data_IF_398524209161
#
_entry.id   IF_398524209161
#
_cell.length_a   1.000
_cell.length_b   1.000
_cell.length_c   1.000
_cell.angle_alpha   90.00
_cell.angle_beta   90.00
_cell.angle_gamma   90.00
#
_symmetry.space_group_name_H-M   'P 1'
#
loop_
_entity.id
_entity.type
_entity.pdbx_description
1 polymer ?
#
# COMPACT_ATOMS: atom_id res chain seq x y z
N UNK A 1 -19.16 27.62 -1.40
CA UNK A 1 -19.99 26.25 -1.84
C UNK A 1 -20.17 25.59 -0.23
N UNK A 2 -21.50 26.16 0.10
CA UNK A 2 -21.47 25.86 1.69
C UNK A 2 -22.55 24.39 2.17
N UNK A 3 -22.81 23.90 0.41
CA UNK A 3 -23.21 22.13 0.62
C UNK A 3 -22.63 21.55 0.44
N UNK A 4 -22.54 20.38 1.16
CA UNK A 4 -21.63 19.19 1.36
C UNK A 4 -22.37 18.59 -0.33
N UNK A 5 -21.13 17.93 -0.84
CA UNK A 5 -21.42 17.38 -2.22
C UNK A 5 -20.47 15.96 -2.46
N UNK A 6 -20.95 14.94 -3.15
CA UNK A 6 -20.35 13.97 -3.54
C UNK A 6 -20.14 13.96 -5.10
N UNK A 7 -19.04 14.18 -5.62
CA UNK A 7 -18.66 14.23 -6.88
C UNK A 7 -18.34 12.63 -7.40
N UNK A 8 -18.88 12.03 -8.33
CA UNK A 8 -18.21 10.85 -8.44
C UNK A 8 -17.93 10.49 -10.33
N UNK A 9 -16.56 10.15 -10.50
CA UNK A 9 -15.87 10.09 -11.77
C UNK A 9 -16.03 8.92 -12.28
N UNK A 10 -16.71 8.26 -13.22
CA UNK A 10 -16.30 6.92 -13.37
C UNK A 10 -15.87 6.85 -14.99
N UNK A 11 -14.75 5.59 -14.55
CA UNK A 11 -13.81 5.40 -16.16
C UNK A 11 -14.20 4.25 -16.94
N UNK A 12 -14.73 4.52 -17.84
CA UNK A 12 -15.38 3.23 -18.90
C UNK A 12 -13.88 2.36 -19.37
N UNK A 13 -14.15 1.13 -19.17
CA UNK A 13 -12.48 0.09 -19.36
C UNK A 13 -12.46 -0.23 -21.14
N UNK A 14 -14.15 0.15 -21.65
CA UNK A 14 -13.59 -0.38 -22.99
C UNK A 14 -13.10 1.83 -23.45
N UNK A 15 -13.29 2.49 -23.38
CA UNK A 15 -12.74 3.71 -23.65
C UNK A 15 -11.97 4.28 -22.69
N UNK A 16 -10.85 4.03 -21.88
CA UNK A 16 -10.14 3.77 -21.03
C UNK A 16 -8.79 5.03 -21.83
N UNK A 17 -8.14 4.97 -23.35
CA UNK A 17 -7.22 5.22 -23.18
C UNK A 17 -8.19 6.84 -24.02
N UNK A 18 -9.45 6.81 -24.47
CA UNK A 18 -9.45 8.51 -24.43
C UNK A 18 -10.32 9.26 -23.20
N UNK A 19 -10.57 8.08 -22.28
CA UNK A 19 -11.24 9.38 -20.84
C UNK A 19 -10.74 9.22 -19.71
N UNK A 20 -9.25 8.48 -19.85
CA UNK A 20 -8.12 8.66 -18.76
C UNK A 20 -7.51 9.94 -18.52
N UNK A 21 -7.01 10.87 -19.85
CA UNK A 21 -6.69 11.98 -20.06
C UNK A 21 -7.57 13.25 -19.56
N UNK A 22 -9.16 13.10 -19.80
CA UNK A 22 -10.05 13.75 -20.02
C UNK A 22 -10.72 14.09 -18.04
N UNK A 23 -10.60 12.29 -17.50
CA UNK A 23 -10.88 12.71 -15.88
C UNK A 23 -9.09 12.90 -15.41
N UNK A 24 -8.39 12.65 -15.75
CA UNK A 24 -6.83 13.39 -15.07
C UNK A 24 -6.93 14.76 -15.17
N UNK A 25 -7.46 15.20 -16.05
CA UNK A 25 -7.60 16.94 -16.25
C UNK A 25 -8.60 17.48 -15.31
N UNK A 26 -9.94 17.05 -15.18
CA UNK A 26 -10.56 17.12 -14.26
C UNK A 26 -10.31 17.09 -12.49
N UNK A 27 -9.87 15.63 -12.23
CA UNK A 27 -9.29 15.75 -11.20
C UNK A 27 -8.46 16.66 -10.62
N UNK A 28 -7.57 16.56 -11.16
CA UNK A 28 -6.62 18.26 -11.12
C UNK A 28 -6.49 19.32 -11.16
N UNK A 29 -7.95 19.88 -11.74
CA UNK A 29 -8.72 21.08 -11.54
C UNK A 29 -9.23 21.01 -10.40
N UNK A 30 -10.08 19.85 -9.91
CA UNK A 30 -10.85 19.59 -8.92
C UNK A 30 -9.92 19.70 -7.48
N UNK A 31 -8.69 19.44 -7.55
CA UNK A 31 -7.64 19.10 -6.31
C UNK A 31 -7.67 20.54 -6.20
N UNK A 32 -7.00 20.85 -7.40
CA UNK A 32 -6.61 23.06 -7.27
C UNK A 32 -7.67 23.44 -6.39
N UNK A 33 -9.22 23.31 -7.08
CA UNK A 33 -10.09 24.01 -6.65
C UNK A 33 -10.44 23.27 -5.17
N UNK A 34 -10.13 22.39 -4.38
CA UNK A 34 -10.26 22.13 -2.95
C UNK A 34 -9.48 22.41 -2.12
N UNK A 35 -7.82 22.90 -2.69
CA UNK A 35 -6.80 23.52 -1.93
C UNK A 35 -6.73 24.83 -1.71
N UNK A 36 -8.02 24.78 -0.77
CA UNK A 36 -8.35 25.99 -0.18
C UNK A 36 -8.49 26.10 1.49
N UNK A 37 -7.95 26.90 2.34
CA UNK A 37 -7.50 26.46 3.55
C UNK A 37 -9.01 27.28 4.38
N UNK A 38 -9.22 26.76 5.25
CA UNK A 38 -9.98 26.90 6.02
C UNK A 38 -12.02 26.93 5.27
N UNK A 39 -11.86 25.50 4.61
CA UNK A 39 -12.70 24.95 3.90
C UNK A 39 -13.13 23.94 5.06
N UNK A 40 -14.17 23.22 4.62
CA UNK A 40 -14.41 21.89 5.52
C UNK A 40 -13.65 20.65 4.90
N UNK A 41 -13.42 19.84 6.11
CA UNK A 41 -13.07 18.31 5.62
C UNK A 41 -13.38 17.67 4.52
N UNK A 42 -12.56 17.49 3.48
CA UNK A 42 -12.90 16.80 2.48
C UNK A 42 -12.15 15.40 2.32
N UNK A 43 -12.37 14.84 1.12
CA UNK A 43 -12.04 12.99 1.18
C UNK A 43 -11.70 13.17 -0.57
N UNK A 44 -10.91 12.63 -0.42
CA UNK A 44 -10.55 11.97 -2.23
C UNK A 44 -10.44 10.51 -2.17
N UNK A 45 -11.32 10.10 -2.60
CA UNK A 45 -11.26 8.13 -3.09
C UNK A 45 -10.99 7.74 -4.13
N UNK A 46 -9.86 7.19 -4.33
CA UNK A 46 -9.07 7.02 -5.77
C UNK A 46 -9.20 5.30 -5.81
N UNK A 47 -10.66 4.62 -6.18
CA UNK A 47 -10.47 3.36 -7.10
C UNK A 47 -9.92 3.28 -7.97
N UNK A 48 -9.40 2.12 -7.70
CA UNK A 48 -7.97 1.39 -8.97
C UNK A 48 -7.45 2.29 -9.14
N UNK A 49 -6.76 3.24 -8.68
CA UNK A 49 -6.49 4.74 -8.79
C UNK A 49 -5.22 4.73 -10.28
N UNK A 50 -4.12 3.22 -10.07
CA UNK A 50 -3.19 3.14 -11.00
C UNK A 50 -4.11 3.21 -12.64
N UNK A 51 -5.61 3.55 -13.15
CA UNK A 51 -6.27 3.61 -14.39
C UNK A 51 -6.45 4.91 -14.69
N UNK A 52 -6.10 5.99 -14.07
CA UNK A 52 -5.94 6.94 -14.13
C UNK A 52 -4.22 7.44 -13.84
N UNK A 53 -3.72 8.50 -14.56
CA UNK A 53 -2.39 8.66 -14.62
C UNK A 53 -2.18 10.42 -14.51
N UNK A 54 -2.30 11.08 -13.15
CA UNK A 54 -2.28 11.91 -12.42
C UNK A 54 -1.16 12.89 -12.25
N UNK A 55 -1.07 14.12 -13.18
CA UNK A 55 0.54 14.77 -13.19
C UNK A 55 1.04 15.07 -11.60
N UNK A 56 1.96 15.08 -11.05
CA UNK A 56 2.64 14.94 -9.91
C UNK A 56 1.59 14.34 -8.66
N UNK A 57 0.82 12.85 -8.90
CA UNK A 57 0.00 12.04 -7.96
C UNK A 57 1.31 12.11 -6.49
N UNK A 58 2.37 11.94 -6.64
CA UNK A 58 3.51 12.02 -4.94
C UNK A 58 3.15 13.09 -4.60
N UNK A 59 2.67 14.22 -4.87
CA UNK A 59 2.51 15.29 -4.34
C UNK A 59 0.97 15.78 -4.41
N UNK A 60 0.61 15.30 -4.70
CA UNK A 60 -1.31 15.51 -4.08
C UNK A 60 -1.29 14.83 -2.80
N UNK A 61 -1.35 13.84 -2.39
CA UNK A 61 -1.76 13.35 -0.65
C UNK A 61 -1.22 14.32 -0.09
N UNK A 62 0.11 14.42 0.12
CA UNK A 62 1.11 15.67 1.01
C UNK A 62 0.29 17.15 0.98
N UNK A 63 -0.38 17.48 -0.13
CA UNK A 63 -0.33 18.60 -0.78
C UNK A 63 -1.90 19.03 0.45
N UNK A 64 -3.08 17.47 -0.29
CA UNK A 64 -3.92 17.94 0.38
C UNK A 64 -4.66 18.05 1.70
N UNK A 65 -3.46 16.93 2.54
CA UNK A 65 -3.40 17.04 3.75
C UNK A 65 -3.85 18.66 4.30
N UNK A 66 -2.52 19.40 3.77
CA UNK A 66 -2.72 21.02 4.29
C UNK A 66 -4.09 21.28 4.36
N UNK A 67 -4.68 21.28 3.70
CA UNK A 67 -6.26 21.60 3.37
C UNK A 67 -7.55 20.85 4.29
N UNK A 68 -6.86 19.83 4.92
CA UNK A 68 -7.87 18.98 5.65
C UNK A 68 -8.96 18.06 4.69
N UNK A 69 -7.95 17.82 3.41
CA UNK A 69 -8.54 16.67 2.93
C UNK A 69 -7.93 15.33 2.82
N UNK A 70 -8.38 14.39 3.30
CA UNK A 70 -8.05 13.01 3.30
C UNK A 70 -8.08 12.04 1.79
N UNK A 71 -7.28 11.34 1.62
CA UNK A 71 -7.05 10.70 0.66
C UNK A 71 -7.16 9.51 0.63
N UNK A 72 -7.73 8.42 0.00
CA UNK A 72 -7.70 6.90 -0.29
C UNK A 72 -7.31 6.60 -1.24
N UNK A 73 -6.51 5.77 -1.54
CA UNK A 73 -5.82 5.18 -2.64
C UNK A 73 -5.58 3.96 -2.87
N UNK A 74 -6.99 3.29 -3.80
CA UNK A 74 -6.89 2.29 -3.76
C UNK A 74 -6.08 1.56 -4.59
N UNK A 75 -5.62 0.31 -4.71
CA UNK A 75 -5.02 -0.22 -5.88
C UNK A 75 -5.17 -1.62 -5.80
N UNK A 76 -5.04 -2.49 -6.33
CA UNK A 76 -5.19 -4.26 -6.72
C UNK A 76 -3.82 -4.65 -6.35
N UNK A 77 -2.56 -4.09 -7.43
CA UNK A 77 -1.36 -4.39 -7.26
C UNK A 77 -0.15 -3.46 -7.52
N UNK A 78 0.56 -3.69 -6.28
CA UNK A 78 1.78 -2.29 -6.62
C UNK A 78 2.08 -2.49 -8.72
N UNK A 79 2.27 -3.64 -8.97
CA UNK A 79 2.74 -3.64 -9.89
C UNK A 79 2.41 -2.38 -11.00
N UNK A 80 1.08 -2.32 -11.14
CA UNK A 80 0.15 -1.67 -11.93
C UNK A 80 0.61 -0.11 -11.45
N UNK A 81 1.17 0.22 -10.06
CA UNK A 81 1.48 1.33 -10.07
C UNK A 81 2.76 1.76 -10.27
N UNK A 82 3.39 0.85 -10.75
CA UNK A 82 4.96 0.92 -11.00
C UNK A 82 4.96 0.77 -12.62
N UNK A 83 4.22 -0.03 -13.29
CA UNK A 83 3.74 0.34 -14.90
C UNK A 83 3.55 1.61 -15.28
N UNK A 84 2.33 2.17 -14.58
CA UNK A 84 1.82 3.71 -14.83
C UNK A 84 2.89 4.32 -14.21
N UNK A 85 3.12 4.65 -12.99
CA UNK A 85 4.01 5.74 -13.02
C UNK A 85 6.03 5.79 -12.78
N UNK A 86 6.30 4.90 -13.21
CA UNK A 86 7.75 4.08 -12.85
C UNK A 86 7.78 3.66 -11.59
N UNK A 87 8.82 3.21 -10.94
CA UNK A 87 9.10 2.60 -9.64
C UNK A 87 9.41 3.81 -8.36
N UNK A 88 10.32 4.80 -8.74
CA UNK A 88 10.47 5.90 -8.16
C UNK A 88 9.29 6.48 -7.75
N UNK A 89 8.89 7.22 -8.31
CA UNK A 89 7.54 7.70 -8.56
C UNK A 89 6.20 6.76 -7.77
N UNK A 90 6.00 5.97 -7.94
CA UNK A 90 5.10 4.54 -7.51
C UNK A 90 5.76 4.50 -6.05
N UNK A 91 7.01 4.60 -5.82
CA UNK A 91 7.26 4.61 -4.27
C UNK A 91 7.04 6.01 -3.75
N UNK A 92 7.23 6.74 -4.15
CA UNK A 92 7.05 8.23 -3.90
C UNK A 92 5.71 8.61 -3.29
N UNK A 93 4.45 7.90 -4.43
CA UNK A 93 3.34 7.84 -4.13
C UNK A 93 2.85 7.30 -2.31
N UNK A 94 3.03 5.54 -2.38
CA UNK A 94 2.72 5.22 -1.53
C UNK A 94 3.60 5.47 -0.10
N UNK A 95 4.58 6.10 -0.19
CA UNK A 95 5.54 6.31 1.02
C UNK A 95 4.80 7.80 1.42
N UNK A 96 3.86 8.93 0.87
CA UNK A 96 2.94 9.63 1.37
C UNK A 96 1.91 9.84 1.73
N UNK A 97 1.85 8.27 1.59
CA UNK A 97 0.27 7.49 2.48
C UNK A 97 0.75 6.63 4.06
N UNK A 98 0.32 7.71 4.76
CA UNK A 98 0.82 7.13 6.38
C UNK A 98 0.16 5.62 7.02
N UNK A 99 -1.14 5.80 6.30
CA UNK A 99 -1.77 4.21 6.87
C UNK A 99 -2.03 3.30 5.23
N UNK A 100 -1.18 2.11 5.68
CA UNK A 100 -1.60 1.00 4.69
C UNK A 100 -2.24 0.23 5.16
N UNK A 101 -3.14 -0.55 4.21
CA UNK A 101 -3.67 -1.69 4.43
C UNK A 101 -3.30 -2.63 3.58
N UNK A 102 -2.79 -3.33 3.84
CA UNK A 102 -2.39 -4.77 3.00
C UNK A 102 -3.44 -6.51 2.88
N UNK A 103 -3.62 -6.02 1.40
CA UNK A 103 -4.74 -7.71 1.43
C UNK A 103 -3.75 -8.41 1.05
N UNK A 104 -4.69 -9.85 0.52
CA UNK A 104 -4.01 -11.01 -0.23
C UNK A 104 -2.86 -10.31 -1.03
N UNK A 105 -1.56 -10.74 -1.11
CA UNK A 105 -0.98 -10.91 -2.17
C UNK A 105 -1.16 -12.02 -3.16
N UNK A 106 -1.15 -11.38 -4.70
CA UNK A 106 -0.98 -12.67 -5.31
C UNK A 106 0.51 -13.07 -5.99
N UNK A 107 1.37 -12.23 -5.89
CA UNK A 107 2.86 -12.61 -6.10
C UNK A 107 3.66 -12.81 -5.22
N UNK A 108 5.18 -13.44 -5.53
CA UNK A 108 5.72 -13.30 -4.24
C UNK A 108 6.83 -11.91 -4.18
N UNK A 109 6.46 -10.60 -5.21
CA UNK A 109 7.34 -9.51 -5.01
C UNK A 109 7.05 -8.81 -3.79
N UNK A 110 5.38 -8.73 -4.64
CA UNK A 110 4.52 -8.30 -3.36
C UNK A 110 4.36 -8.39 -2.16
N UNK A 111 4.13 -9.81 -1.89
CA UNK A 111 4.71 -10.00 -0.61
C UNK A 111 5.45 -9.98 0.40
N UNK A 112 6.31 -9.85 -0.50
CA UNK A 112 7.92 -9.54 0.23
C UNK A 112 7.92 -7.78 0.16
N UNK A 113 7.55 -7.14 -0.46
CA UNK A 113 7.23 -5.66 -0.42
C UNK A 113 6.44 -5.04 0.77
N UNK A 114 5.42 -5.99 0.86
CA UNK A 114 4.45 -5.85 2.16
C UNK A 114 5.35 -6.25 3.83
N UNK A 115 5.80 -6.87 3.40
CA UNK A 115 6.90 -8.13 4.61
C UNK A 115 7.73 -6.61 5.44
N UNK A 116 8.26 -5.83 4.29
CA UNK A 116 9.39 -5.07 4.60
C UNK A 116 8.68 -3.94 5.52
N UNK A 117 7.39 -3.68 5.74
CA UNK A 117 6.77 -2.55 6.54
C UNK A 117 7.19 -2.99 8.31
N UNK A 118 7.14 -4.23 8.38
CA UNK A 118 7.03 -4.80 9.69
C UNK A 118 8.35 -4.68 10.04
N UNK A 119 8.66 -5.13 11.45
CA UNK A 119 9.49 -5.15 12.40
C UNK A 119 10.29 -6.56 12.60
N UNK A 120 11.34 -6.24 12.36
CA UNK A 120 13.03 -7.42 12.09
C UNK A 120 12.49 -7.87 13.75
N UNK A 121 11.69 -9.15 14.04
CA UNK A 121 11.89 -9.90 15.26
C UNK A 121 13.37 -10.66 15.84
N UNK A 122 13.70 -11.10 16.46
CA UNK A 122 14.72 -12.23 16.89
C UNK A 122 13.78 -13.63 17.31
N UNK A 123 13.47 -14.65 16.49
CA UNK A 123 13.40 -15.88 16.43
C UNK A 123 14.36 -16.51 17.50
N UNK A 124 14.13 -17.46 18.41
CA UNK A 124 14.72 -18.57 18.99
C UNK A 124 14.74 -19.86 18.57
N UNK A 125 15.64 -20.62 17.65
CA UNK A 125 15.30 -21.53 17.06
C UNK A 125 15.93 -22.51 17.93
N UNK A 126 15.68 -23.76 18.23
CA UNK A 126 16.16 -24.53 18.54
C UNK A 126 16.38 -26.01 17.61
N UNK A 127 17.61 -26.59 17.16
CA UNK A 127 17.74 -27.35 16.53
C UNK A 127 18.50 -28.69 16.85
N UNK A 128 17.69 -29.98 16.93
CA UNK A 128 17.99 -30.75 17.40
C UNK A 128 18.67 -32.07 16.60
N UNK A 129 20.07 -32.23 16.70
CA UNK A 129 20.43 -33.47 15.94
C UNK A 129 20.48 -34.33 16.54
N UNK A 130 19.82 -35.99 16.55
CA UNK A 130 20.26 -36.78 16.81
C UNK A 130 21.66 -37.63 16.07
N UNK A 131 22.27 -37.92 16.79
CA UNK A 131 23.58 -38.65 16.42
C UNK A 131 22.65 -40.06 15.45
N UNK A 132 23.87 -40.85 14.70
CA UNK A 132 23.88 -41.99 14.19
C UNK A 132 23.76 -43.32 15.41
N UNK A 133 23.48 -44.41 14.86
CA UNK A 133 23.30 -45.21 15.32
C UNK A 133 24.47 -45.35 16.43
N UNK A 134 25.37 -45.14 16.19
CA UNK A 134 26.66 -46.10 16.68
C UNK A 134 27.52 -44.70 17.81
N UNK A 135 26.52 -43.27 17.65
CA UNK A 135 26.53 -42.28 18.74
C UNK A 135 25.61 -41.57 18.79
N UNK A 136 24.62 -41.82 20.00
CA UNK A 136 23.30 -41.17 20.23
C UNK A 136 23.30 -40.25 21.46
N UNK A 137 24.06 -39.33 20.84
CA UNK A 137 24.19 -37.95 21.57
C UNK A 137 23.37 -36.87 21.13
N UNK A 138 22.17 -36.85 21.63
CA UNK A 138 21.70 -35.79 21.34
C UNK A 138 21.88 -34.13 21.21
N UNK A 139 22.36 -33.56 20.29
CA UNK A 139 23.19 -32.33 19.93
C UNK A 139 21.80 -31.58 19.80
N UNK A 140 21.99 -30.57 21.07
CA UNK A 140 20.74 -29.08 20.77
C UNK A 140 21.86 -27.93 20.65
N UNK A 141 21.37 -27.68 19.56
CA UNK A 141 22.34 -25.87 19.08
C UNK A 141 20.74 -24.94 19.67
N UNK A 142 21.09 -24.03 19.81
CA UNK A 142 19.86 -23.07 20.37
C UNK A 142 20.99 -21.86 19.69
N UNK A 143 19.86 -21.36 18.28
CA UNK A 143 20.37 -20.12 17.34
C UNK A 143 19.19 -19.30 17.65
N UNK A 144 19.64 -17.63 17.48
CA UNK A 144 18.92 -16.44 17.17
C UNK A 144 18.49 -16.50 15.96
N UNK A 145 17.55 -16.10 15.21
CA UNK A 145 17.49 -16.10 13.75
C UNK A 145 16.60 -14.42 13.75
N UNK A 146 17.13 -13.70 12.68
CA UNK A 146 16.56 -12.52 12.37
C UNK A 146 15.32 -12.96 11.19
N UNK A 147 14.22 -12.37 11.79
CA UNK A 147 12.95 -12.73 10.88
C UNK A 147 11.81 -11.46 10.95
N UNK A 148 11.46 -11.05 9.85
CA UNK A 148 10.64 -10.39 9.95
C UNK A 148 8.91 -10.45 10.35
N UNK A 149 8.27 -9.72 11.54
CA UNK A 149 7.06 -9.69 12.80
C UNK A 149 6.13 -10.89 11.22
N UNK A 150 5.75 -9.67 10.55
CA UNK A 150 4.90 -10.62 9.55
C UNK A 150 5.65 -10.65 8.10
N UNK A 151 5.61 -12.18 8.36
CA UNK A 151 6.17 -12.61 7.25
C UNK A 151 5.60 -12.52 6.00
N UNK A 152 6.26 -12.53 4.53
CA UNK A 152 5.57 -12.90 2.89
C UNK A 152 4.50 -13.65 3.06
N UNK A 153 4.80 -15.32 3.41
CA UNK A 153 3.95 -16.03 3.40
C UNK A 153 2.53 -16.03 4.31
N UNK A 154 2.20 -14.98 5.40
CA UNK A 154 1.19 -14.52 5.43
C UNK A 154 0.26 -14.25 4.97
N UNK A 155 0.85 -12.84 4.00
CA UNK A 155 -0.01 -12.17 2.79
C UNK A 155 -0.97 -13.24 2.09
N UNK A 156 -0.76 -14.12 1.66
CA UNK A 156 -0.93 -15.54 0.78
C UNK A 156 -1.96 -16.03 1.37
N UNK A 157 -2.14 -16.29 2.56
CA UNK A 157 -2.93 -16.98 3.72
C UNK A 157 -4.09 -15.47 3.77
N UNK A 158 -3.97 -14.62 3.40
CA UNK A 158 -5.37 -14.12 4.01
C UNK A 158 -6.34 -13.97 3.13
N UNK A 159 -7.73 -14.30 4.08
CA UNK A 159 -9.06 -14.36 3.16
C UNK A 159 -9.30 -12.90 2.47
N UNK A 160 -10.49 -12.92 1.50
CA UNK A 160 -11.27 -11.86 1.40
C UNK A 160 -11.93 -10.96 2.79
N UNK A 161 -11.29 -9.71 2.36
CA UNK A 161 -12.02 -8.89 3.84
C UNK A 161 -10.80 -8.77 4.59
N UNK A 162 -10.01 -9.56 4.95
CA UNK A 162 -9.10 -9.56 5.56
C UNK A 162 -7.34 -9.09 5.01
N UNK A 163 -7.16 -8.17 6.16
CA UNK A 163 -6.03 -6.86 6.17
C UNK A 163 -5.05 -6.79 7.23
N UNK A 164 -3.87 -6.69 6.75
CA UNK A 164 -2.58 -6.48 7.66
C UNK A 164 -2.54 -4.94 7.61
N UNK A 165 -2.67 -3.82 8.83
CA UNK A 165 -2.78 -2.80 8.40
C UNK A 165 -1.61 -2.26 9.49
N UNK A 166 -0.59 -1.18 8.68
CA UNK A 166 0.42 -0.26 9.33
C UNK A 166 -0.09 0.65 9.39
N UNK A 167 0.11 1.23 10.13
CA UNK A 167 -0.36 3.26 10.53
C UNK A 167 0.98 3.34 11.38
N UNK A 168 1.30 4.70 10.87
CA UNK A 168 2.46 5.56 11.73
C UNK A 168 3.75 4.48 12.57
N UNK A 169 3.90 3.53 12.19
CA UNK A 169 5.16 3.00 12.56
C UNK A 169 4.53 1.71 13.99
N UNK A 170 3.01 2.17 13.75
CA UNK A 170 2.26 0.45 14.61
C UNK A 170 1.92 -0.05 13.45
N UNK A 171 1.84 -1.53 14.23
CA UNK A 171 1.32 -2.61 13.61
C UNK A 171 0.02 -2.77 14.35
#
# INVERSE_FOLDING_TARGET
QDNPAVVSLVNNPLFETSYSPILATILHTMTKQMSVRHRRSSFLLMEEAPTIRLLNMHRIPASLRSYDIATLYVLQDKIQNDLLYGDKASKAILSNLSYQFFGKANDPDTAKYYEQFFEIVKMKITSISKGEWMNPRTRVTRSEKEVAKIRADRFFRLKPGEFVAFADGRE
#
